data_IF_152120043307
#
_entry.id   IF_152120043307
#
_cell.length_a   1.000
_cell.length_b   1.000
_cell.length_c   1.000
_cell.angle_alpha   90.00
_cell.angle_beta   90.00
_cell.angle_gamma   90.00
#
_symmetry.space_group_name_H-M   'P 1'
#
loop_
_entity.id
_entity.type
_entity.pdbx_description
1 polymer ?
#
# COMPACT_ATOMS: atom_id res chain seq x y z
N UNK A 1 -7.52 8.72 8.07
CA UNK A 1 -6.78 8.94 8.92
C UNK A 1 -7.76 8.76 9.77
N UNK A 2 -8.44 8.99 10.38
CA UNK A 2 -9.21 8.44 11.99
C UNK A 2 -9.54 7.12 12.16
N UNK A 3 -10.23 6.41 10.94
CA UNK A 3 -10.49 5.41 11.01
C UNK A 3 -9.76 4.27 11.07
N UNK A 4 -8.77 4.14 10.39
CA UNK A 4 -7.30 3.47 11.07
C UNK A 4 -6.71 3.29 12.07
N UNK A 5 -6.60 4.59 12.26
CA UNK A 5 -6.11 4.69 13.50
C UNK A 5 -6.99 3.69 14.51
N UNK A 6 -8.19 4.14 14.62
CA UNK A 6 -9.64 3.86 15.23
C UNK A 6 -9.27 2.06 15.12
N UNK A 7 -8.64 1.63 14.37
CA UNK A 7 -9.14 0.11 13.79
C UNK A 7 -8.00 -0.53 14.80
N UNK A 8 -6.84 0.55 14.57
CA UNK A 8 -5.71 -0.53 15.41
C UNK A 8 -5.11 -0.10 16.50
N UNK A 9 -5.93 0.90 16.99
CA UNK A 9 -6.31 1.00 18.84
C UNK A 9 -7.08 -0.08 19.29
N UNK A 10 -8.44 -0.21 18.35
CA UNK A 10 -9.56 -0.77 18.54
C UNK A 10 -9.00 -2.59 18.76
N UNK A 11 -7.81 -2.82 18.02
CA UNK A 11 -7.62 -4.36 17.96
C UNK A 11 -6.47 -4.21 19.19
N UNK A 12 -5.88 -3.23 19.56
CA UNK A 12 -5.02 -3.19 20.92
C UNK A 12 -6.18 -3.36 21.92
N UNK A 13 -7.34 -2.75 22.21
CA UNK A 13 -8.44 -2.81 22.91
C UNK A 13 -9.37 -4.64 23.40
N UNK A 14 -9.44 -4.99 22.17
CA UNK A 14 -9.84 -5.93 22.08
C UNK A 14 -8.91 -7.54 22.13
N UNK A 15 -7.23 -6.87 22.93
CA UNK A 15 -6.39 -7.87 23.06
C UNK A 15 -5.87 -8.79 22.09
N UNK A 16 -6.27 -8.27 20.71
CA UNK A 16 -6.13 -9.49 19.62
C UNK A 16 -4.16 -9.19 18.92
N UNK A 17 -3.65 -7.93 19.58
CA UNK A 17 -2.45 -7.66 19.12
C UNK A 17 -1.75 -7.40 19.96
N UNK A 18 -0.53 -8.44 19.98
CA UNK A 18 0.81 -8.19 20.82
C UNK A 18 1.37 -6.82 20.68
N UNK A 19 2.26 -6.57 21.53
CA UNK A 19 2.82 -4.35 21.75
C UNK A 19 3.57 -4.48 20.41
N UNK A 20 4.35 -5.82 19.94
CA UNK A 20 4.74 -5.71 19.16
C UNK A 20 4.31 -5.60 17.33
N UNK A 21 3.20 -5.91 17.39
CA UNK A 21 1.98 -5.63 16.08
C UNK A 21 1.67 -4.38 16.11
N UNK A 22 1.56 -3.67 17.10
CA UNK A 22 1.21 -2.67 17.16
C UNK A 22 2.53 -1.42 17.03
N UNK A 23 3.71 -1.59 16.99
CA UNK A 23 4.63 -1.27 17.10
C UNK A 23 5.02 -0.99 15.00
N UNK A 24 4.58 -2.39 14.94
CA UNK A 24 4.76 -2.76 13.32
C UNK A 24 3.72 -2.10 12.68
N UNK A 25 2.50 -1.89 13.02
CA UNK A 25 1.77 -1.32 12.54
C UNK A 25 1.59 0.08 12.38
N UNK A 26 2.06 0.91 13.56
CA UNK A 26 2.40 2.67 13.64
C UNK A 26 3.74 2.38 12.30
N UNK A 27 4.83 2.00 12.80
CA UNK A 27 6.10 2.08 11.99
C UNK A 27 5.21 1.76 10.17
N UNK A 28 5.07 1.09 10.01
CA UNK A 28 4.57 0.63 8.86
C UNK A 28 3.41 1.86 8.16
N UNK A 29 2.37 2.43 9.38
CA UNK A 29 1.78 4.19 8.92
C UNK A 29 2.35 5.23 8.53
N UNK A 30 3.44 5.37 9.47
CA UNK A 30 4.09 6.09 9.37
C UNK A 30 5.21 6.27 8.25
N UNK A 31 5.96 5.14 7.81
CA UNK A 31 6.82 4.66 6.74
C UNK A 31 5.69 5.31 5.24
N UNK A 32 4.02 4.62 5.11
CA UNK A 32 3.55 4.58 4.21
C UNK A 32 3.39 6.57 3.72
N UNK A 33 3.64 7.23 5.15
CA UNK A 33 3.29 8.95 5.30
C UNK A 33 4.52 9.40 4.63
N UNK A 34 5.46 8.83 5.21
CA UNK A 34 7.64 9.53 4.21
C UNK A 34 7.33 8.94 2.96
N UNK A 35 6.93 7.81 2.57
CA UNK A 35 7.09 7.63 0.94
C UNK A 35 6.47 8.59 -0.01
N UNK A 36 5.37 9.71 0.32
CA UNK A 36 4.15 10.20 -0.91
C UNK A 36 3.48 9.60 -1.34
N UNK A 37 3.32 8.85 -1.65
CA UNK A 37 2.71 6.80 -1.83
C UNK A 37 0.91 6.52 -1.43
N UNK A 38 0.71 5.79 -1.97
CA UNK A 38 -0.71 5.74 -1.64
C UNK A 38 -1.39 4.54 -2.33
N UNK A 39 -2.12 3.73 -1.79
CA UNK A 39 -3.03 2.74 -2.79
C UNK A 39 -3.50 3.32 -3.41
N UNK A 40 -3.74 3.19 -4.57
CA UNK A 40 -4.61 3.62 -5.56
C UNK A 40 -3.67 4.98 -6.85
N UNK A 41 -2.72 5.25 -5.98
CA UNK A 41 -2.12 6.00 -7.04
C UNK A 41 -1.63 5.69 -8.53
N UNK A 42 -1.89 6.26 -9.58
CA UNK A 42 -1.48 5.25 -10.88
C UNK A 42 -0.40 6.11 -11.67
N UNK A 43 0.34 5.46 -11.95
CA UNK A 43 1.75 5.68 -12.73
C UNK A 43 1.96 5.03 -14.21
N UNK A 44 2.24 5.44 -15.09
CA UNK A 44 2.48 4.75 -16.33
C UNK A 44 3.86 4.47 -16.70
N UNK A 45 3.73 3.34 -17.03
CA UNK A 45 4.91 2.37 -17.18
C UNK A 45 5.33 1.98 -18.78
N UNK A 46 6.29 2.61 -18.88
CA UNK A 46 6.82 2.19 -19.82
C UNK A 46 6.91 0.63 -20.32
N UNK A 47 6.28 0.78 -21.49
CA UNK A 47 6.32 -1.39 -22.22
C UNK A 47 6.34 -0.90 -23.68
N UNK A 48 7.07 -2.08 -24.37
CA UNK A 48 7.51 -2.51 -25.84
C UNK A 48 6.09 -3.30 -26.62
N UNK A 49 5.06 -2.64 -26.78
CA UNK A 49 4.07 -3.55 -27.52
C UNK A 49 4.29 -3.83 -29.00
N UNK A 50 4.29 -4.94 -29.64
CA UNK A 50 4.68 -5.47 -31.00
C UNK A 50 5.66 -4.41 -31.79
N UNK A 51 7.19 -4.42 -30.56
CA UNK A 51 8.25 -3.58 -31.18
C UNK A 51 8.06 -1.56 -31.33
N UNK A 52 7.04 -1.03 -30.62
CA UNK A 52 6.56 -0.10 -30.64
C UNK A 52 6.29 0.47 -29.38
N UNK A 53 6.94 1.92 -29.00
CA UNK A 53 7.43 2.14 -27.29
C UNK A 53 5.65 2.56 -27.16
N UNK A 54 5.35 2.00 -26.18
CA UNK A 54 3.70 2.17 -24.96
C UNK A 54 3.64 2.66 -23.96
N UNK A 55 2.97 2.56 -23.80
CA UNK A 55 2.25 3.14 -21.69
C UNK A 55 1.93 2.07 -21.19
N UNK A 56 1.57 2.01 -20.04
CA UNK A 56 0.50 1.02 -19.44
C UNK A 56 0.63 1.65 -17.99
N UNK A 57 -1.14 2.08 -18.22
CA UNK A 57 -1.47 2.28 -16.98
C UNK A 57 -1.33 1.55 -16.00
N UNK A 58 -0.72 1.57 -14.81
CA UNK A 58 -0.71 0.85 -13.60
C UNK A 58 -1.34 1.24 -11.80
N UNK A 59 -1.67 0.61 -11.43
CA UNK A 59 -2.24 1.11 -9.85
C UNK A 59 -1.46 0.81 -9.04
N UNK A 60 -0.73 1.42 -7.94
CA UNK A 60 -0.42 0.91 -6.54
C UNK A 60 -1.75 -0.18 -5.77
N UNK A 61 -1.32 -1.46 -6.04
CA UNK A 61 -2.24 -1.99 -5.38
C UNK A 61 -2.22 -2.19 -3.95
N UNK A 62 -1.27 -2.06 -3.59
CA UNK A 62 -0.73 -2.36 -1.97
C UNK A 62 1.20 -1.99 -2.05
N UNK A 63 1.15 -1.63 -0.82
CA UNK A 63 2.46 -0.77 0.08
C UNK A 63 2.51 -1.68 0.97
N UNK A 64 3.74 -2.16 1.41
CA UNK A 64 4.47 -2.87 2.72
C UNK A 64 5.35 -2.62 2.76
N UNK A 65 6.28 -2.85 4.30
CA UNK A 65 7.42 -2.57 4.25
C UNK A 65 8.29 -4.37 4.33
N UNK A 66 9.09 -4.36 3.65
CA UNK A 66 10.35 -5.28 3.48
C UNK A 66 11.27 -4.99 4.78
N UNK A 67 10.99 -5.59 5.85
CA UNK A 67 12.29 -5.72 6.86
C UNK A 67 13.49 -6.14 6.31
N UNK A 68 13.19 -7.20 5.71
CA UNK A 68 14.77 -8.09 5.79
C UNK A 68 15.84 -7.33 4.20
N UNK A 69 14.43 -6.34 3.29
CA UNK A 69 15.77 -5.24 2.64
C UNK A 69 15.74 -3.85 3.11
N UNK A 70 15.06 -4.19 4.37
CA UNK A 70 14.42 -2.55 5.03
C UNK A 70 14.36 -1.35 4.21
N UNK A 71 13.50 -1.68 3.25
CA UNK A 71 12.74 -0.59 2.17
C UNK A 71 11.00 -1.00 2.14
N UNK A 72 10.59 -0.09 1.50
CA UNK A 72 9.37 -0.21 1.37
C UNK A 72 8.97 -0.26 -0.37
N UNK A 73 8.26 -1.40 -0.52
CA UNK A 73 8.05 -2.11 -1.65
C UNK A 73 6.47 -2.12 -2.01
N UNK A 74 6.52 -2.02 -2.87
CA UNK A 74 4.98 -2.12 -3.72
C UNK A 74 4.33 -3.05 -4.46
N UNK A 75 3.25 -3.34 -4.36
CA UNK A 75 2.75 -4.22 -5.92
C UNK A 75 1.89 -3.39 -6.57
N UNK A 76 2.41 -3.56 -7.46
CA UNK A 76 0.95 -3.29 -9.05
C UNK A 76 -0.11 -3.56 -9.32
N UNK A 77 -0.73 -2.93 -10.24
CA UNK A 77 -2.26 -3.73 -10.62
C UNK A 77 -2.47 -2.92 -11.81
N UNK A 78 -3.27 -3.87 -12.77
CA UNK A 78 -3.65 -2.88 -14.35
C UNK A 78 -5.05 -2.74 -13.70
N UNK A 79 -5.64 -2.92 -13.15
CA UNK A 79 -7.17 -2.42 -12.66
C UNK A 79 -6.91 -1.30 -11.39
N UNK A 80 -7.85 -0.33 -11.27
CA UNK A 80 -8.36 0.75 -10.14
C UNK A 80 -8.75 -0.27 -9.41
N UNK A 81 -7.83 -0.16 -7.88
CA UNK A 81 -7.85 -1.11 -6.82
C UNK A 81 -9.62 -0.23 -6.07
N UNK A 82 -9.12 1.07 -5.89
CA UNK A 82 -10.56 1.69 -5.73
C UNK A 82 -11.78 1.56 -6.38
N UNK A 83 -11.85 0.96 -7.34
CA UNK A 83 -13.26 1.07 -8.12
C UNK A 83 -13.39 -0.06 -8.01
N UNK A 84 -12.76 -1.52 -7.44
CA UNK A 84 -13.42 -2.21 -7.32
C UNK A 84 -14.66 -3.03 -6.26
N UNK A 85 -14.37 -2.32 -5.46
CA UNK A 85 -15.30 -2.10 -4.35
C UNK A 85 -16.15 -1.44 -4.24
N UNK A 86 -16.86 -0.88 -5.98
CA UNK A 86 -18.42 -0.61 -5.83
C UNK A 86 -19.07 -1.79 -6.71
N UNK A 87 -19.13 -2.66 -7.11
CA UNK A 87 -20.18 -3.93 -7.26
C UNK A 87 -20.82 -4.89 -6.42
#
# INVERSE_FOLDING_TARGET
MIKELYIIVRSLYKGKASKEQYYLEIGTMLLRKGTGYQVGDAFDLPITKKGKPATKKVWIANLFFDFAKNKITHQFTTKNPLNENKG
#
